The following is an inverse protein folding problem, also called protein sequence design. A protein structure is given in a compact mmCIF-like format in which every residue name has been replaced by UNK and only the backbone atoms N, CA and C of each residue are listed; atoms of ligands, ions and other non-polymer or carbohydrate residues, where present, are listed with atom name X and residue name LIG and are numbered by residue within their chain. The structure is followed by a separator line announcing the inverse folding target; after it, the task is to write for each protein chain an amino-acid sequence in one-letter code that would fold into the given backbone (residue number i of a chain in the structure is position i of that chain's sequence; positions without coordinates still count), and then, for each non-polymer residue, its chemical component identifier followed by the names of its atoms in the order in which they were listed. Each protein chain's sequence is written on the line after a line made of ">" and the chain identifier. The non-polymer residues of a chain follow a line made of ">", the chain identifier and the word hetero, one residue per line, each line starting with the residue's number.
data_IF_186848011979
#
_entry.id   IF_186848011979
#
_cell.length_a   1.000
_cell.length_b   1.000
_cell.length_c   1.000
_cell.angle_alpha   90.00
_cell.angle_beta   90.00
_cell.angle_gamma   90.00
#
_symmetry.space_group_name_H-M   'P 1'
#
loop_
_entity.id
_entity.type
_entity.pdbx_description
1 polymer ?
#
# COMPACT_ATOMS: atom_id res chain seq x y z
N UNK A 1 -21.21 -38.94 2.02
CA UNK A 1 -20.37 -38.40 1.41
C UNK A 1 -20.16 -36.81 1.35
N UNK A 2 -19.71 -36.23 2.65
CA UNK A 2 -18.47 -35.29 3.01
C UNK A 2 -17.12 -35.12 1.76
N UNK A 3 -16.91 -34.46 1.07
CA UNK A 3 -15.91 -33.61 0.62
C UNK A 3 -15.33 -32.23 0.74
N UNK A 4 -14.05 -31.88 1.19
CA UNK A 4 -13.43 -31.09 1.93
C UNK A 4 -12.02 -30.88 1.21
N UNK A 5 -11.74 -30.02 0.43
CA UNK A 5 -10.72 -29.72 0.02
C UNK A 5 -10.28 -27.87 -0.04
N UNK A 6 -8.88 -27.99 0.93
CA UNK A 6 -8.45 -26.79 1.45
C UNK A 6 -7.17 -26.84 0.39
N UNK A 7 -6.79 -25.74 -0.65
CA UNK A 7 -5.68 -25.22 -1.41
C UNK A 7 -4.59 -24.02 -0.64
N UNK A 8 -3.98 -23.71 -0.19
CA UNK A 8 -3.17 -22.48 0.37
C UNK A 8 -1.65 -23.26 -1.08
N UNK A 9 -1.84 -21.62 -1.48
CA UNK A 9 -0.80 -21.09 -2.08
C UNK A 9 -0.29 -19.92 -1.72
N UNK A 10 1.36 -19.48 -1.86
CA UNK A 10 1.79 -18.78 -1.28
C UNK A 10 3.54 -18.13 -2.08
N UNK A 11 3.56 -17.36 -1.72
CA UNK A 11 5.19 -16.86 -2.32
C UNK A 11 5.93 -15.72 -1.34
N UNK A 12 7.22 -15.77 -1.00
CA UNK A 12 7.92 -14.86 -0.70
C UNK A 12 9.45 -14.64 -1.92
N UNK A 13 9.96 -12.87 -2.05
CA UNK A 13 10.99 -13.23 -2.86
C UNK A 13 11.48 -11.74 -2.28
N UNK A 14 12.81 -11.97 -2.35
CA UNK A 14 13.45 -10.65 -2.49
C UNK A 14 14.16 -10.43 -3.27
N UNK A 15 14.90 -8.86 -3.48
CA UNK A 15 15.65 -8.02 -4.92
C UNK A 15 16.44 -7.42 -4.29
N UNK A 16 17.99 -7.58 -4.80
CA UNK A 16 19.31 -6.97 -4.33
C UNK A 16 20.00 -6.36 -6.10
N UNK A 17 20.44 -5.40 -5.54
CA UNK A 17 21.09 -4.39 -7.20
C UNK A 17 22.69 -5.54 -6.71
N UNK A 18 23.21 -6.05 -7.67
CA UNK A 18 24.48 -6.68 -7.67
C UNK A 18 25.51 -5.84 -8.30
N UNK A 19 25.32 -5.00 -8.86
CA UNK A 19 25.94 -4.03 -9.42
C UNK A 19 25.61 -2.75 -10.49
N UNK A 20 26.28 -1.63 -10.51
CA UNK A 20 25.50 -0.58 -11.59
C UNK A 20 26.89 0.19 -12.21
N UNK A 21 26.78 0.52 -13.43
CA UNK A 21 27.95 1.63 -13.58
C UNK A 21 28.67 2.19 -12.31
N UNK A 22 29.99 2.45 -12.92
CA UNK A 22 31.04 3.20 -12.64
C UNK A 22 30.75 4.60 -11.89
N UNK A 23 29.98 5.64 -12.79
CA UNK A 23 29.67 6.61 -12.57
C UNK A 23 28.48 6.71 -11.23
N UNK A 24 27.39 5.30 -11.30
CA UNK A 24 26.61 5.54 -10.44
C UNK A 24 26.76 4.34 -9.10
N UNK A 25 28.03 3.92 -8.99
CA UNK A 25 28.28 3.64 -7.63
C UNK A 25 28.21 3.45 -6.59
N UNK A 26 28.90 5.41 -6.26
CA UNK A 26 28.47 6.18 -4.92
C UNK A 26 27.22 6.36 -4.49
N UNK A 27 26.64 6.95 -5.51
CA UNK A 27 25.68 7.79 -5.16
C UNK A 27 24.40 7.05 -5.31
N UNK A 28 23.97 6.30 -6.31
CA UNK A 28 23.27 5.02 -6.87
C UNK A 28 22.27 5.97 -7.83
N UNK A 29 20.95 5.69 -8.18
CA UNK A 29 20.20 6.04 -9.30
C UNK A 29 19.14 6.46 -8.51
N UNK A 30 18.67 7.80 -8.48
CA UNK A 30 17.07 8.40 -7.80
C UNK A 30 16.53 7.95 -8.91
N UNK A 31 15.46 7.46 -8.30
CA UNK A 31 14.01 7.10 -9.46
C UNK A 31 12.75 7.39 -8.86
N UNK A 32 12.13 8.45 -8.66
CA UNK A 32 10.62 8.75 -7.63
C UNK A 32 11.70 8.31 -6.26
N UNK A 33 10.57 7.72 -5.68
CA UNK A 33 10.99 7.57 -4.13
C UNK A 33 11.87 6.22 -3.81
N UNK A 34 12.25 5.66 -4.52
CA UNK A 34 13.20 4.69 -4.57
C UNK A 34 15.13 5.20 -5.15
N UNK A 35 16.03 4.37 -4.62
CA UNK A 35 17.39 4.63 -5.10
C UNK A 35 17.87 3.55 -5.67
N UNK A 36 18.11 2.81 -6.20
CA UNK A 36 19.06 1.90 -7.26
C UNK A 36 20.58 2.07 -6.59
N UNK A 37 20.71 1.06 -5.77
CA UNK A 37 22.27 1.26 -4.79
C UNK A 37 22.57 -0.30 -5.04
N UNK A 38 23.90 -0.43 -5.18
CA UNK A 38 24.94 -1.43 -4.61
C UNK A 38 24.50 -1.87 -3.51
N UNK A 39 23.87 -3.34 -3.70
CA UNK A 39 23.53 -4.27 -2.19
C UNK A 39 21.81 -3.87 -1.66
N UNK A 40 21.57 -3.22 -1.91
CA UNK A 40 19.96 -2.26 -1.55
C UNK A 40 18.79 -3.55 -2.55
N UNK A 41 17.93 -3.30 -2.43
CA UNK A 41 16.62 -3.89 -3.25
C UNK A 41 16.33 -2.11 -4.11
N UNK A 42 15.84 -2.78 -5.11
CA UNK A 42 15.05 -2.03 -6.36
C UNK A 42 13.95 -1.10 -5.37
N UNK A 43 13.51 -1.93 -4.55
CA UNK A 43 12.18 -1.38 -3.92
C UNK A 43 11.91 -1.11 -2.44
N UNK A 44 13.37 -1.26 -1.44
CA UNK A 44 13.84 -0.16 -0.58
C UNK A 44 13.32 1.47 -1.00
N UNK A 45 12.45 2.05 -0.11
CA UNK A 45 12.16 3.36 -0.21
C UNK A 45 13.28 4.42 0.17
N UNK A 46 13.64 5.23 -0.43
CA UNK A 46 14.48 6.39 -0.25
C UNK A 46 13.64 7.70 -0.53
N UNK A 47 13.21 8.13 0.39
CA UNK A 47 12.35 8.87 0.72
C UNK A 47 12.71 9.90 2.33
N UNK A 48 12.00 11.03 2.27
CA UNK A 48 11.84 12.21 3.31
C UNK A 48 11.21 11.34 4.57
N UNK A 49 12.16 11.74 5.48
CA UNK A 49 11.26 11.71 7.08
C UNK A 49 10.65 12.38 7.69
N UNK A 50 9.66 12.04 8.10
CA UNK A 50 8.59 12.87 8.67
C UNK A 50 9.03 12.84 9.95
N UNK A 51 9.31 14.17 10.79
CA UNK A 51 9.57 14.62 12.11
C UNK A 51 8.48 15.21 12.74
N UNK A 52 7.25 15.04 12.56
CA UNK A 52 6.13 15.88 13.32
C UNK A 52 5.59 17.56 12.87
N UNK A 53 4.84 18.32 13.32
CA UNK A 53 4.94 19.48 13.05
C UNK A 53 5.38 20.64 14.25
N UNK A 54 6.04 21.46 13.51
CA UNK A 54 5.90 22.66 14.79
C UNK A 54 4.87 23.25 15.33
N UNK A 55 4.99 24.02 16.21
CA UNK A 55 4.16 24.49 16.89
C UNK A 55 2.92 25.23 16.52
N UNK A 56 3.70 25.47 14.91
CA UNK A 56 1.89 26.67 14.00
C UNK A 56 1.52 25.14 12.43
N UNK A 57 2.11 23.86 13.31
CA UNK A 57 1.29 22.82 11.95
C UNK A 57 2.28 22.30 11.34
N UNK A 58 3.00 23.16 10.73
CA UNK A 58 4.09 23.23 9.83
C UNK A 58 4.39 21.70 9.98
N UNK A 59 4.87 20.84 8.61
CA UNK A 59 5.34 19.57 8.36
C UNK A 59 6.78 20.06 8.95
N UNK A 60 7.25 19.05 9.82
CA UNK A 60 9.24 18.80 9.73
C UNK A 60 9.62 17.53 9.10
N UNK A 61 10.67 17.88 8.74
CA UNK A 61 11.64 16.45 7.80
C UNK A 61 12.86 16.94 8.76
N UNK A 62 13.29 15.80 8.54
CA UNK A 62 14.58 15.17 9.11
C UNK A 62 15.77 15.71 7.87
N UNK A 63 16.96 16.54 8.18
CA UNK A 63 17.85 16.82 7.26
C UNK A 63 19.35 16.38 8.27
N UNK A 64 20.33 16.03 7.52
CA UNK A 64 21.49 15.89 7.72
C UNK A 64 22.05 16.99 7.98
N UNK A 65 23.23 17.47 9.03
CA UNK A 65 24.23 18.76 9.16
C UNK A 65 25.18 18.10 8.71
N UNK A 66 25.90 18.95 8.08
CA UNK A 66 27.50 18.70 7.38
C UNK A 66 28.50 19.91 7.96
N UNK A 67 29.70 19.34 8.05
CA UNK A 67 30.85 20.03 8.57
C UNK A 67 31.25 21.12 7.01
N UNK A 68 32.50 21.55 7.17
CA UNK A 68 32.60 22.99 5.92
C UNK A 68 32.93 22.05 4.66
N UNK A 69 33.69 20.51 5.19
CA UNK A 69 34.17 19.20 3.92
C UNK A 69 32.80 18.63 3.73
N UNK A 70 31.44 18.83 3.82
CA UNK A 70 30.50 18.12 3.35
C UNK A 70 30.38 16.86 4.32
N UNK A 71 31.02 16.67 5.49
CA UNK A 71 30.65 15.20 6.13
C UNK A 71 29.64 15.17 7.23
N UNK A 72 29.17 14.39 7.12
CA UNK A 72 27.48 15.05 7.79
C UNK A 72 28.28 14.53 9.50
N UNK A 73 27.46 15.45 10.37
CA UNK A 73 27.97 15.48 11.63
C UNK A 73 27.14 15.37 12.94
N UNK A 74 25.57 15.05 12.00
CA UNK A 74 24.56 15.03 13.16
C UNK A 74 23.24 14.97 12.42
N UNK A 75 21.83 15.20 12.66
CA UNK A 75 20.64 15.10 12.03
C UNK A 75 19.74 16.21 12.88
N UNK A 76 19.50 17.53 12.30
CA UNK A 76 18.27 18.17 12.37
C UNK A 76 16.58 18.26 11.82
N UNK A 77 15.80 19.13 12.29
CA UNK A 77 14.52 19.15 11.49
C UNK A 77 14.85 20.44 10.73
N UNK A 78 13.51 20.53 9.62
CA UNK A 78 13.73 21.51 8.80
C UNK A 78 11.83 21.76 8.44
N UNK A 79 11.11 22.96 8.41
CA UNK A 79 9.81 22.83 7.58
C UNK A 79 10.15 22.49 6.04
N UNK A 80 11.46 23.49 5.55
CA UNK A 80 11.37 23.48 4.21
C UNK A 80 12.09 22.01 3.68
N UNK A 81 10.99 21.64 2.68
CA UNK A 81 11.13 20.12 2.71
C UNK A 81 11.98 20.15 1.32
N UNK A 82 12.40 21.39 0.69
CA UNK A 82 13.45 21.07 -0.22
C UNK A 82 15.00 20.98 0.11
N UNK A 83 14.91 21.57 1.48
CA UNK A 83 16.24 21.35 2.53
C UNK A 83 16.34 19.82 2.88
N UNK A 84 15.70 19.06 2.87
CA UNK A 84 15.31 17.65 4.32
C UNK A 84 16.07 17.13 3.27
N UNK A 85 16.88 15.90 4.11
CA UNK A 85 17.36 15.11 3.88
C UNK A 85 16.55 13.59 3.00
N UNK A 86 17.15 12.61 2.01
CA UNK A 86 16.43 11.44 2.01
C UNK A 86 17.24 10.17 2.77
N UNK A 87 16.10 9.48 3.02
CA UNK A 87 17.24 8.19 3.66
C UNK A 87 16.46 6.95 3.18
N UNK A 88 17.32 6.20 3.40
CA UNK A 88 17.01 4.75 3.32
C UNK A 88 15.42 4.26 4.31
N UNK A 89 14.88 4.36 4.44
CA UNK A 89 13.88 4.17 5.47
C UNK A 89 13.15 2.82 6.14
N UNK A 90 13.98 1.74 5.42
CA UNK A 90 13.90 0.57 6.37
C UNK A 90 12.68 0.10 5.48
N UNK A 91 11.79 0.52 4.75
CA UNK A 91 10.19 -0.07 4.08
C UNK A 91 10.69 -0.43 2.49
N UNK A 92 9.99 -1.14 2.45
CA UNK A 92 9.96 -2.11 0.64
C UNK A 92 8.86 -1.95 0.27
N UNK A 93 8.71 -1.87 -0.88
CA UNK A 93 7.32 -1.82 -1.35
C UNK A 93 6.57 -3.17 -1.94
N UNK A 94 8.02 -4.31 -2.11
CA UNK A 94 8.10 -6.04 -1.92
C UNK A 94 7.08 -6.29 -0.70
N UNK A 95 5.96 -6.79 -0.83
CA UNK A 95 5.36 -7.27 -0.22
C UNK A 95 6.29 -8.75 0.81
N UNK A 96 6.47 -8.66 1.85
CA UNK A 96 7.24 -10.13 2.75
C UNK A 96 6.84 -11.07 2.62
N UNK A 97 5.18 -11.19 2.53
CA UNK A 97 4.63 -12.61 1.84
C UNK A 97 3.09 -12.01 0.96
N UNK A 98 3.06 -13.24 0.25
CA UNK A 98 1.61 -13.01 -0.46
C UNK A 98 0.94 -14.45 -1.00
N UNK A 99 -0.63 -14.36 -1.32
CA UNK A 99 -0.48 -15.74 -1.64
C UNK A 99 -2.51 -15.55 -1.82
N UNK A 100 -3.13 -17.04 -1.10
CA UNK A 100 -4.51 -17.01 -1.57
C UNK A 100 -4.52 -18.25 -0.66
N UNK A 101 -5.59 -18.50 -0.20
CA UNK A 101 -6.39 -19.32 0.40
C UNK A 101 -7.51 -20.06 -0.70
N UNK A 102 -7.81 -21.27 -1.06
CA UNK A 102 -9.08 -21.51 -1.46
C UNK A 102 -9.72 -23.19 -1.08
N UNK A 103 -10.88 -22.91 -0.94
CA UNK A 103 -11.52 -23.73 0.32
C UNK A 103 -12.66 -24.28 -0.68
N UNK A 104 -12.72 -25.67 -1.14
CA UNK A 104 -13.92 -26.05 -2.02
C UNK A 104 -14.58 -27.22 -0.78
N UNK A 105 -15.60 -27.24 -0.42
CA UNK A 105 -16.88 -28.06 0.20
C UNK A 105 -18.24 -28.28 -1.04
N UNK A 106 -18.02 -30.20 -0.06
CA UNK A 106 -18.95 -30.72 -1.50
C UNK A 106 -19.84 -31.81 -0.89
N UNK A 107 -20.90 -31.84 -0.14
CA UNK A 107 -22.18 -32.44 -0.11
C UNK A 107 -23.13 -32.37 -0.28
N UNK A 108 -23.82 -34.14 -0.95
CA UNK A 108 -25.20 -34.47 -1.81
C UNK A 108 -25.25 -33.75 -2.75
N UNK A 109 -24.57 -32.91 -3.50
CA UNK A 109 -24.77 -32.16 -4.95
C UNK A 109 -24.39 -30.82 -4.34
N UNK A 110 -25.02 -30.38 -3.10
CA UNK A 110 -24.43 -28.63 -3.08
C UNK A 110 -22.63 -29.13 -2.86
N UNK A 111 -22.15 -27.84 -3.65
CA UNK A 111 -20.70 -27.63 -3.77
C UNK A 111 -20.53 -26.20 -3.49
N UNK A 112 -19.98 -25.81 -2.59
CA UNK A 112 -18.89 -24.67 -2.11
C UNK A 112 -17.66 -24.09 -2.73
N UNK A 113 -17.32 -22.87 -3.12
CA UNK A 113 -16.16 -22.67 -3.50
C UNK A 113 -15.81 -21.62 -2.48
N UNK A 114 -14.61 -21.08 -2.53
CA UNK A 114 -14.26 -20.01 -1.91
C UNK A 114 -13.00 -19.68 -2.15
N UNK A 115 -12.64 -18.30 -2.99
CA UNK A 115 -10.81 -18.28 -3.11
C UNK A 115 -10.83 -16.76 -2.53
N UNK A 116 -9.55 -16.39 -2.10
CA UNK A 116 -9.25 -15.44 -1.40
C UNK A 116 -8.03 -15.20 -1.81
N UNK A 117 -6.98 -13.90 -1.64
CA UNK A 117 -6.20 -13.39 -1.68
C UNK A 117 -5.63 -12.63 -0.56
N UNK A 118 -4.30 -12.53 -0.35
CA UNK A 118 -3.65 -11.85 0.80
C UNK A 118 -2.54 -11.68 0.84
N UNK A 119 -2.10 -10.31 0.95
CA UNK A 119 -0.61 -9.46 1.04
C UNK A 119 -0.55 -9.24 2.65
N UNK A 120 1.03 -9.63 2.87
CA UNK A 120 1.89 -9.32 4.16
C UNK A 120 3.04 -8.36 4.23
N UNK A 121 2.96 -7.10 4.24
CA UNK A 121 3.68 -6.34 3.99
C UNK A 121 3.62 -5.45 2.82
N UNK A 122 4.82 -4.77 2.59
CA UNK A 122 4.75 -3.80 1.86
C UNK A 122 4.32 -2.12 2.34
N UNK A 123 4.39 -1.32 1.47
CA UNK A 123 4.17 -0.66 1.53
C UNK A 123 3.70 0.46 0.24
N UNK A 124 2.64 1.42 0.31
CA UNK A 124 2.72 1.88 -0.90
C UNK A 124 2.30 3.52 -0.85
N UNK A 125 2.29 4.61 -1.99
CA UNK A 125 1.75 5.62 -1.81
C UNK A 125 0.12 5.22 -2.35
N UNK A 126 -0.68 6.48 -1.75
CA UNK A 126 -1.78 6.59 -2.60
C UNK A 126 -2.14 7.79 -3.01
N UNK A 127 -1.48 7.94 -4.37
CA UNK A 127 -1.79 9.24 -4.94
C UNK A 127 -3.13 9.90 -4.82
N UNK A 128 -3.85 8.95 -5.31
CA UNK A 128 -5.38 9.39 -5.52
C UNK A 128 -5.68 10.20 -4.14
N UNK A 129 -5.24 9.89 -2.78
CA UNK A 129 -5.73 10.90 -1.60
C UNK A 129 -4.66 11.85 -1.07
N UNK A 130 -3.70 12.02 -2.14
CA UNK A 130 -2.64 13.07 -2.00
C UNK A 130 -3.18 14.11 -2.75
N UNK A 131 -3.70 13.45 -3.63
CA UNK A 131 -3.76 14.90 -4.60
C UNK A 131 -5.69 15.47 -4.20
N UNK A 132 -6.19 14.59 -3.51
CA UNK A 132 -7.41 15.02 -2.91
C UNK A 132 -6.91 16.26 -1.51
N UNK A 133 -5.73 15.99 -0.96
CA UNK A 133 -4.95 16.79 -0.01
C UNK A 133 -4.16 17.83 -0.42
N UNK A 134 -4.42 18.28 -1.45
CA UNK A 134 -3.38 18.85 -2.39
C UNK A 134 -4.06 20.03 -1.80
N UNK A 135 -3.20 22.18 -2.03
CA UNK A 135 -4.10 23.04 -1.80
C UNK A 135 -4.30 23.25 -3.22
N UNK A 136 -4.75 22.43 -4.51
CA UNK A 136 -5.05 22.72 -5.68
C UNK A 136 -6.61 23.40 -5.42
N UNK A 137 -6.80 24.70 -6.60
CA UNK A 137 -8.28 24.99 -6.50
C UNK A 137 -8.93 24.53 -7.29
N UNK A 138 -10.48 24.55 -7.02
CA UNK A 138 -11.07 24.07 -7.83
C UNK A 138 -11.51 22.50 -8.18
N UNK A 139 -11.01 21.82 -7.25
CA UNK A 139 -10.72 20.30 -6.94
C UNK A 139 -11.46 19.54 -5.80
N UNK A 140 -12.11 18.62 -6.07
CA UNK A 140 -12.75 17.29 -5.33
C UNK A 140 -11.54 17.15 -3.75
N UNK A 141 -11.83 17.85 -3.04
CA UNK A 141 -11.09 17.52 -2.06
C UNK A 141 -11.14 16.12 -0.65
N UNK A 142 -10.24 15.60 -0.69
CA UNK A 142 -10.34 14.35 0.55
C UNK A 142 -10.90 15.20 2.32
N UNK A 143 -12.11 14.29 2.52
CA UNK A 143 -12.56 14.40 3.62
C UNK A 143 -11.77 14.28 4.78
N UNK A 144 -10.63 13.82 5.19
CA UNK A 144 -9.65 14.01 5.86
C UNK A 144 -8.39 15.61 5.87
N UNK A 145 -9.26 16.44 4.68
CA UNK A 145 -8.55 17.89 5.08
C UNK A 145 -8.87 18.39 6.45
N UNK A 146 -10.50 17.90 6.80
CA UNK A 146 -10.62 18.59 8.36
C UNK A 146 -9.64 17.87 9.65
N UNK A 147 -8.80 17.01 9.35
CA UNK A 147 -7.77 16.45 9.81
C UNK A 147 -6.39 17.41 10.36
N UNK A 148 -6.05 18.70 9.53
CA UNK A 148 -5.15 18.91 9.36
C UNK A 148 -5.17 20.20 10.62
N UNK A 149 -4.02 20.06 11.10
CA UNK A 149 -3.96 21.41 12.05
C UNK A 149 -4.70 22.62 12.04
N UNK A 150 -5.03 23.39 13.09
CA UNK A 150 -6.47 24.52 12.92
C UNK A 150 -5.59 25.37 13.93
N UNK A 151 -4.96 26.14 13.19
CA UNK A 151 -4.29 27.44 13.90
C UNK A 151 -5.10 27.83 15.18
N UNK A 152 -6.31 28.36 15.31
CA UNK A 152 -7.93 28.74 16.20
C UNK A 152 -7.70 27.69 17.44
N UNK A 153 -7.88 26.60 17.43
CA UNK A 153 -7.39 25.47 18.17
C UNK A 153 -6.75 25.21 18.66
N UNK A 154 -5.20 25.15 18.47
CA UNK A 154 -4.10 24.15 18.09
C UNK A 154 -4.43 23.04 17.94
N UNK A 155 -5.29 22.36 17.49
CA UNK A 155 -5.32 20.96 17.05
C UNK A 155 -5.21 20.32 16.02
N UNK A 156 -5.03 19.22 15.95
CA UNK A 156 -4.77 18.35 14.20
C UNK A 156 -4.17 17.21 14.55
N UNK A 157 -4.34 16.20 13.47
CA UNK A 157 -3.42 14.89 13.35
C UNK A 157 -2.26 14.92 12.18
N UNK A 158 -2.66 16.31 11.13
CA UNK A 158 -1.79 16.20 10.22
C UNK A 158 -1.66 17.78 10.04
N UNK A 159 -0.65 17.96 8.98
CA UNK A 159 0.35 19.47 8.82
C UNK A 159 -0.96 20.49 8.44
N UNK A 160 -0.79 21.67 8.68
CA UNK A 160 -1.55 22.72 8.35
C UNK A 160 -2.08 22.60 6.89
N UNK A 161 -2.61 22.64 6.56
CA UNK A 161 -2.90 23.07 5.05
C UNK A 161 -3.14 24.41 4.66
N UNK A 162 -2.60 24.90 3.75
CA UNK A 162 -2.31 26.25 3.77
C UNK A 162 -2.50 26.56 1.87
N UNK A 163 -3.59 27.17 1.71
CA UNK A 163 -3.80 27.44 0.47
C UNK A 163 -2.67 28.71 -0.43
N UNK A 164 -2.14 29.63 0.20
CA UNK A 164 -1.01 30.38 -0.71
C UNK A 164 -0.15 29.32 -0.77
N UNK A 165 0.60 28.66 0.25
CA UNK A 165 1.81 27.37 0.34
C UNK A 165 1.63 26.64 -1.55
N UNK A 166 1.58 27.16 -2.48
CA UNK A 166 1.86 26.26 -3.82
C UNK A 166 2.38 24.95 -3.34
N UNK A 167 3.25 24.66 -2.35
CA UNK A 167 3.38 23.30 -1.82
C UNK A 167 3.23 23.15 -0.63
N UNK A 168 2.42 22.52 -0.33
CA UNK A 168 1.69 22.00 0.92
C UNK A 168 2.77 20.88 1.25
N UNK A 169 3.58 20.78 1.80
CA UNK A 169 4.68 20.04 1.64
C UNK A 169 4.42 18.40 2.42
N UNK A 170 3.30 18.39 3.33
CA UNK A 170 3.12 17.04 4.15
C UNK A 170 1.96 16.49 2.65
N UNK A 171 1.86 16.44 1.81
CA UNK A 171 1.50 16.03 0.63
C UNK A 171 2.35 15.58 -0.58
N UNK A 172 3.46 16.15 -0.39
CA UNK A 172 4.92 15.33 -0.97
C UNK A 172 4.94 13.87 -0.58
N UNK A 173 6.18 13.37 -1.40
CA UNK A 173 6.77 11.85 -1.33
C UNK A 173 7.81 12.13 0.32
N UNK A 174 7.16 11.17 1.10
CA UNK A 174 7.98 11.12 2.55
C UNK A 174 7.02 9.51 3.23
N UNK A 175 7.99 9.17 4.38
CA UNK A 175 7.36 8.60 5.06
C UNK A 175 5.59 8.46 6.06
N UNK A 176 5.63 9.96 5.89
CA UNK A 176 4.48 10.14 6.23
C UNK A 176 3.42 9.87 5.48
N UNK A 177 3.35 9.79 3.92
CA UNK A 177 2.22 9.26 3.00
C UNK A 177 2.61 7.76 3.09
N UNK A 178 3.28 7.28 3.45
CA UNK A 178 3.56 5.66 3.26
C UNK A 178 2.77 4.83 4.31
N UNK A 179 1.85 4.17 3.47
CA UNK A 179 0.67 3.39 4.06
C UNK A 179 1.34 1.64 3.85
N UNK A 180 0.46 1.52 4.98
CA UNK A 180 0.91 -0.37 5.24
C UNK A 180 0.22 -0.90 3.19
N UNK A 181 0.34 -2.01 2.47
CA UNK A 181 -0.18 -2.44 1.54
C UNK A 181 -0.30 -4.02 2.09
N UNK A 182 -0.70 -4.50 3.56
CA UNK A 182 -1.41 -5.40 3.88
C UNK A 182 -2.32 -5.74 3.65
N UNK A 183 -3.03 -6.85 3.11
CA UNK A 183 -4.47 -7.20 2.60
C UNK A 183 -5.22 -8.35 2.81
N UNK A 184 -6.12 -8.62 2.81
CA UNK A 184 -6.82 -9.71 2.87
C UNK A 184 -8.12 -9.30 2.01
N UNK A 185 -8.38 -10.30 0.49
CA UNK A 185 -9.61 -10.24 0.01
C UNK A 185 -10.03 -11.56 -0.10
N UNK A 186 -11.71 -11.45 -0.48
CA UNK A 186 -12.35 -12.62 -0.70
C UNK A 186 -12.75 -12.05 -2.21
N UNK A 187 -11.42 -13.15 -3.10
CA UNK A 187 -11.85 -13.53 -4.71
C UNK A 187 -12.97 -13.16 -5.08
N UNK A 188 -13.79 -14.20 -4.78
CA UNK A 188 -14.49 -15.05 -5.04
C UNK A 188 -15.32 -16.65 -4.38
N UNK A 189 -16.82 -16.04 -4.28
CA UNK A 189 -17.58 -17.60 -3.76
C UNK A 189 -18.19 -18.20 -4.72
N UNK A 190 -18.06 -19.04 -4.69
CA UNK A 190 -19.74 -19.81 -5.73
C UNK A 190 -19.92 -21.01 -4.83
N UNK A 191 -21.73 -20.48 -5.39
CA UNK A 191 -22.76 -22.13 -4.63
C UNK A 191 -23.36 -22.44 -5.79
N UNK A 192 -23.18 -23.95 -5.77
CA UNK A 192 -23.46 -24.51 -6.75
C UNK A 192 -24.48 -25.48 -6.27
N UNK A 193 -25.33 -25.87 -6.65
CA UNK A 193 -26.42 -27.26 -6.44
C UNK A 193 -26.48 -28.49 -7.74
N UNK A 194 -26.17 -29.34 -7.88
CA UNK A 194 -26.01 -30.17 -8.80
C UNK A 194 -27.18 -31.49 -8.55
N UNK A 195 -27.96 -31.85 -10.27
CA UNK A 195 -29.38 -32.06 -9.53
C UNK A 195 -29.11 -33.62 -9.32
N UNK A 196 -29.60 -34.60 -8.45
CA UNK A 196 -29.60 -35.40 -8.32
C UNK A 196 -30.00 -36.69 -9.69
N UNK A 197 -28.83 -37.47 -10.01
CA UNK A 197 -28.37 -38.50 -11.46
C UNK A 197 -29.73 -39.27 -11.98
N UNK A 198 -30.59 -39.54 -10.50
CA UNK A 198 -31.98 -40.14 -10.87
C UNK A 198 -32.76 -40.00 -12.20
N UNK A 199 -33.33 -38.39 -10.74
CA UNK A 199 -34.36 -37.04 -11.82
C UNK A 199 -33.70 -36.70 -13.13
N UNK A 200 -32.40 -36.71 -13.15
CA UNK A 200 -32.00 -36.48 -14.53
C UNK A 200 -31.99 -37.05 -15.65
N UNK A 201 -31.74 -38.55 -15.30
CA UNK A 201 -31.78 -39.68 -16.07
C UNK A 201 -33.20 -39.54 -17.21
N UNK A 202 -34.69 -39.98 -16.49
CA UNK A 202 -35.83 -39.57 -16.72
C UNK A 202 -35.98 -38.39 -17.39
N UNK A 203 -35.22 -37.39 -17.70
CA UNK A 203 -35.22 -36.36 -18.73
C UNK A 203 -34.26 -36.37 -19.75
N UNK A 204 -33.44 -37.69 -20.19
CA UNK A 204 -32.32 -38.21 -20.88
C UNK A 204 -31.02 -36.91 -20.80
N UNK A 205 -31.00 -36.15 -19.06
CA UNK A 205 -30.00 -35.48 -19.16
C UNK A 205 -28.97 -35.43 -18.77
N UNK A 206 -27.70 -35.40 -18.59
CA UNK A 206 -26.63 -36.27 -18.17
C UNK A 206 -25.97 -35.74 -16.46
N UNK A 207 -25.89 -34.63 -16.45
CA UNK A 207 -25.82 -33.65 -15.29
C UNK A 207 -26.57 -32.12 -15.78
N UNK A 208 -27.42 -31.66 -14.94
CA UNK A 208 -27.82 -30.35 -14.56
C UNK A 208 -27.03 -29.64 -13.35
N UNK A 209 -26.60 -28.36 -13.36
CA UNK A 209 -25.86 -27.74 -12.32
C UNK A 209 -26.66 -26.63 -12.26
N UNK A 210 -27.04 -26.01 -11.43
CA UNK A 210 -27.34 -24.80 -11.04
C UNK A 210 -25.96 -23.55 -10.37
N UNK A 211 -25.95 -23.17 -10.47
CA UNK A 211 -25.37 -21.95 -9.57
C UNK A 211 -24.98 -20.50 -9.65
N UNK A 212 -24.54 -19.78 -8.33
CA UNK A 212 -24.45 -18.35 -8.09
C UNK A 212 -23.24 -18.56 -7.77
N UNK A 213 -22.75 -17.16 -7.95
CA UNK A 213 -21.14 -16.65 -8.09
C UNK A 213 -20.82 -15.02 -7.72
N UNK A 214 -20.09 -15.13 -7.01
CA UNK A 214 -20.19 -13.12 -6.44
C UNK A 214 -18.70 -13.01 -6.60
N UNK A 215 -18.30 -12.13 -7.13
CA UNK A 215 -16.80 -11.68 -7.18
C UNK A 215 -16.92 -10.15 -6.38
N UNK A 216 -15.18 -10.00 -6.19
CA UNK A 216 -14.90 -9.09 -5.25
C UNK A 216 -15.51 -8.47 -4.05
N UNK A 217 -16.01 -9.94 -3.33
CA UNK A 217 -17.01 -9.57 -2.46
C UNK A 217 -16.16 -8.66 -1.09
N UNK A 218 -15.16 -8.52 -0.75
CA UNK A 218 -14.80 -7.83 -0.01
C UNK A 218 -12.92 -7.44 0.41
N UNK A 219 -12.45 -6.72 0.84
CA UNK A 219 -11.09 -6.14 1.11
C UNK A 219 -11.20 -5.52 1.86
N UNK A 220 -9.95 -6.22 3.09
CA UNK A 220 -9.64 -5.59 3.98
C UNK A 220 -8.64 -5.22 3.53
N UNK A 221 -8.05 -3.78 4.06
CA UNK A 221 -6.86 -3.28 4.03
C UNK A 221 -6.62 -2.04 5.30
N UNK A 222 -5.44 -1.91 5.33
CA UNK A 222 -4.98 -0.05 5.91
C UNK A 222 -5.79 0.83 5.40
N UNK A 223 -5.74 1.10 4.53
CA UNK A 223 -6.63 2.34 3.91
C UNK A 223 -7.90 1.53 2.90
N UNK A 224 -8.61 2.53 3.68
CA UNK A 224 -10.31 1.95 2.77
C UNK A 224 -10.31 2.99 1.65
N UNK A 225 -10.77 2.24 0.31
CA UNK A 225 -10.61 3.14 -1.07
C UNK A 225 -9.39 3.22 -1.67
N UNK A 226 -8.44 2.85 -0.65
CA UNK A 226 -6.89 1.92 -2.31
C UNK A 226 -7.29 0.95 -2.08
N UNK A 227 -7.06 0.62 -3.23
CA UNK A 227 -6.67 -1.20 -3.76
C UNK A 227 -5.02 -1.37 -3.80
N UNK A 228 -4.48 -1.70 -2.70
CA UNK A 228 -2.79 -2.03 -2.44
C UNK A 228 -1.95 -3.16 -3.54
#
# INVERSE_FOLDING_TARGET
>A
DLKWTVSLVGSHYKNRIVTLPEENRENGITSGPFNLREGKSRFEYYTYMYAGMDEKGNAMWYMDETNEKGEVTGRTTTTTYADATRYFIGKSALPDFNGGLSTTFSYKGIDLSIATAFQIGGYAYDYSYLSGMSSSFYVGHNKDMWKTFNPETGQGSLPIWNADNASNSFTQQSDLNLIKASYFSIRNITLGYTLPKNLMQKLGVEKLRIYATADNLGLWSKRQGFDP
#
